data_IF_881460418556
#
_entry.id   IF_881460418556
#
_cell.length_a   1.000
_cell.length_b   1.000
_cell.length_c   1.000
_cell.angle_alpha   90.00
_cell.angle_beta   90.00
_cell.angle_gamma   90.00
#
_symmetry.space_group_name_H-M   'P 1'
#
loop_
_entity.id
_entity.type
_entity.pdbx_description
1 polymer ?
#
# COMPACT_ATOMS: atom_id res chain seq x y z
N UNK A 1 0.08 -22.36 44.88
CA UNK A 1 1.17 -22.13 43.56
C UNK A 1 0.65 -22.27 41.96
N UNK A 2 -0.52 -23.31 41.77
CA UNK A 2 -1.22 -23.73 40.97
C UNK A 2 -2.04 -22.26 40.31
N UNK A 3 -2.68 -21.71 41.21
CA UNK A 3 -3.76 -20.87 41.12
C UNK A 3 -3.32 -19.51 40.46
N UNK A 4 -1.88 -19.30 41.24
CA UNK A 4 -1.18 -17.88 40.87
C UNK A 4 -0.45 -17.85 38.75
N UNK A 5 -0.47 -18.97 39.10
CA UNK A 5 0.81 -19.63 37.64
C UNK A 5 -0.49 -19.22 36.01
N UNK A 6 -1.86 -19.79 36.64
CA UNK A 6 -3.18 -19.93 35.44
C UNK A 6 -3.59 -17.76 35.60
N UNK A 7 -3.54 -17.41 36.59
CA UNK A 7 -3.17 -15.98 36.87
C UNK A 7 -3.09 -14.95 35.92
N UNK A 8 -1.43 -15.48 36.22
CA UNK A 8 -0.39 -14.62 34.89
C UNK A 8 -0.65 -15.41 33.67
N UNK A 9 -0.56 -16.82 33.63
CA UNK A 9 -0.66 -16.75 32.11
C UNK A 9 -1.88 -16.39 31.03
N UNK A 10 -3.09 -15.91 32.07
CA UNK A 10 -4.26 -15.59 31.85
C UNK A 10 -4.09 -13.94 31.52
N UNK A 11 -3.11 -13.30 32.36
CA UNK A 11 -3.11 -11.80 32.23
C UNK A 11 -1.92 -11.74 31.49
N UNK A 12 -1.05 -12.63 31.12
CA UNK A 12 0.11 -12.64 29.74
C UNK A 12 -0.43 -12.78 28.53
N UNK A 13 -1.82 -12.74 28.24
CA UNK A 13 -2.19 -13.40 26.85
C UNK A 13 -1.54 -15.09 26.63
N UNK A 14 -0.81 -15.44 27.43
CA UNK A 14 0.04 -16.39 26.80
C UNK A 14 -0.78 -17.72 26.73
N UNK A 15 -1.87 -18.23 27.25
CA UNK A 15 -3.02 -18.67 27.20
C UNK A 15 -3.57 -18.76 25.84
N UNK A 16 -3.81 -17.61 25.63
CA UNK A 16 -4.48 -17.28 24.42
C UNK A 16 -3.82 -17.54 23.23
N UNK A 17 -2.68 -17.10 23.38
CA UNK A 17 -2.06 -17.43 22.13
C UNK A 17 -1.30 -19.04 21.96
N UNK A 18 -1.34 -19.49 23.08
CA UNK A 18 -1.14 -21.36 23.08
C UNK A 18 -2.54 -21.84 22.48
N UNK A 19 -3.95 -21.06 22.80
CA UNK A 19 -5.04 -21.40 21.88
C UNK A 19 -4.73 -20.70 20.22
N UNK A 20 -4.62 -19.91 19.87
CA UNK A 20 -4.43 -19.80 18.79
C UNK A 20 -3.53 -20.44 18.06
N UNK A 21 -2.55 -20.90 18.69
CA UNK A 21 -1.14 -21.68 17.77
C UNK A 21 -1.64 -22.78 17.71
N UNK A 22 -2.48 -23.55 18.97
CA UNK A 22 -3.12 -25.09 18.27
C UNK A 22 -4.79 -24.64 17.18
N UNK A 23 -4.88 -24.05 17.20
CA UNK A 23 -5.73 -24.19 15.89
C UNK A 23 -5.56 -23.39 14.78
N UNK A 24 -4.27 -23.45 14.82
CA UNK A 24 -3.41 -23.50 13.52
C UNK A 24 -3.61 -25.05 12.57
N UNK A 25 -3.46 -26.08 13.55
CA UNK A 25 -3.54 -27.54 12.95
C UNK A 25 -4.86 -28.32 13.05
N UNK A 26 -5.85 -27.08 13.43
CA UNK A 26 -7.33 -27.48 13.34
C UNK A 26 -7.24 -28.29 11.90
N UNK A 27 -8.59 -28.84 11.44
CA UNK A 27 -9.34 -29.14 10.10
C UNK A 27 -9.87 -27.84 9.49
N UNK A 28 -9.47 -27.83 8.04
CA UNK A 28 -10.33 -26.23 7.48
C UNK A 28 -10.87 -27.22 6.55
N UNK A 29 -11.67 -25.95 5.75
CA UNK A 29 -12.46 -26.11 4.68
C UNK A 29 -12.14 -25.05 3.61
N UNK A 30 -12.29 -24.72 2.58
CA UNK A 30 -12.63 -23.68 1.47
C UNK A 30 -13.04 -22.26 2.10
N UNK A 31 -12.50 -21.17 2.34
CA UNK A 31 -13.17 -19.90 2.82
C UNK A 31 -13.21 -18.98 1.74
N UNK A 32 -14.15 -18.64 1.43
CA UNK A 32 -14.55 -17.68 0.78
C UNK A 32 -13.88 -16.37 0.66
N UNK A 33 -13.57 -15.67 -0.10
CA UNK A 33 -12.81 -14.31 -0.06
C UNK A 33 -13.97 -13.05 -0.70
N UNK A 34 -15.19 -13.35 -0.50
CA UNK A 34 -15.92 -12.42 -0.96
C UNK A 34 -16.44 -11.15 -0.10
N UNK A 35 -16.30 -11.45 1.39
CA UNK A 35 -16.30 -10.16 2.04
C UNK A 35 -15.03 -9.04 1.96
N UNK A 36 -13.40 -10.22 1.98
CA UNK A 36 -12.47 -8.96 1.61
C UNK A 36 -12.30 -8.44 0.30
N UNK A 37 -13.00 -9.20 -0.94
CA UNK A 37 -13.20 -8.11 -1.99
C UNK A 37 -14.61 -7.15 -1.70
N UNK A 38 -15.49 -7.43 -1.16
CA UNK A 38 -16.32 -6.30 -1.01
C UNK A 38 -15.14 -4.94 -0.33
N UNK A 39 -14.56 -5.13 0.98
CA UNK A 39 -13.72 -4.28 1.82
C UNK A 39 -12.57 -3.76 0.26
N UNK A 40 -11.56 -4.51 -0.10
CA UNK A 40 -10.94 -4.37 -1.07
C UNK A 40 -11.55 -3.46 -2.80
N UNK A 41 -12.96 -3.69 -2.82
CA UNK A 41 -13.88 -2.68 -3.74
C UNK A 41 -13.90 -1.52 -3.40
N UNK A 42 -14.06 -1.05 -2.25
CA UNK A 42 -14.37 -0.03 -1.03
C UNK A 42 -13.51 0.98 -0.99
N UNK A 43 -11.86 0.37 -0.42
CA UNK A 43 -10.79 1.18 -0.18
C UNK A 43 -10.07 1.10 -1.10
N UNK A 44 -9.46 0.26 -2.32
CA UNK A 44 -9.04 0.35 -3.89
C UNK A 44 -9.90 1.50 -4.47
N UNK A 45 -11.19 1.39 -4.36
CA UNK A 45 -11.88 2.64 -5.05
C UNK A 45 -12.11 4.15 -4.42
N UNK A 46 -11.77 3.91 -3.11
CA UNK A 46 -11.08 5.52 -2.39
C UNK A 46 -9.63 6.03 -2.73
N UNK A 47 -8.71 4.66 -2.80
CA UNK A 47 -7.62 4.91 -2.95
C UNK A 47 -7.44 6.04 -4.22
N UNK A 48 -8.35 4.94 -5.26
CA UNK A 48 -8.24 5.69 -6.98
C UNK A 48 -8.72 6.90 -7.25
N UNK A 49 -9.53 7.28 -6.03
CA UNK A 49 -10.33 8.60 -5.81
C UNK A 49 -9.48 9.49 -5.49
N UNK A 50 -9.24 9.24 -4.40
CA UNK A 50 -8.00 10.33 -3.55
C UNK A 50 -6.90 10.62 -4.42
N UNK A 51 -6.17 9.41 -5.22
CA UNK A 51 -5.01 9.83 -6.24
C UNK A 51 -5.37 10.58 -6.99
N UNK A 52 -6.82 10.68 -7.86
CA UNK A 52 -7.17 11.27 -8.95
C UNK A 52 -6.92 13.15 -8.32
N UNK A 53 -7.40 12.81 -7.26
CA UNK A 53 -7.91 14.40 -6.40
C UNK A 53 -6.21 15.08 -5.99
N UNK A 54 -5.32 13.89 -6.02
CA UNK A 54 -3.81 14.85 -5.83
C UNK A 54 -3.47 14.68 -7.19
N UNK A 55 -3.48 14.38 -8.30
CA UNK A 55 -3.16 14.66 -9.41
C UNK A 55 -3.91 16.31 -9.76
N UNK A 56 -5.22 16.26 -9.52
CA UNK A 56 -5.71 17.52 -9.88
C UNK A 56 -5.35 18.29 -9.38
N UNK A 57 -5.00 18.36 -7.76
CA UNK A 57 -4.34 19.28 -7.10
C UNK A 57 -2.59 19.77 -7.22
N UNK A 58 -2.19 18.92 -7.78
CA UNK A 58 -0.93 18.90 -8.34
C UNK A 58 -0.58 19.92 -9.30
N UNK A 59 -2.12 19.39 -10.48
CA UNK A 59 -2.19 20.37 -11.72
C UNK A 59 -2.34 22.02 -11.47
N UNK A 60 -3.21 21.96 -10.77
CA UNK A 60 -3.60 23.36 -9.79
C UNK A 60 -2.55 24.16 -9.50
N UNK A 61 -1.50 23.34 -8.53
CA UNK A 61 -0.73 24.13 -7.80
C UNK A 61 0.82 24.24 -9.40
N UNK A 62 0.99 23.55 -10.29
CA UNK A 62 1.64 23.53 -11.79
C UNK A 62 1.05 24.61 -12.27
N UNK A 63 0.25 24.91 -12.70
CA UNK A 63 -0.80 25.96 -13.31
C UNK A 63 -0.26 27.17 -12.68
N UNK A 64 -0.69 27.47 -11.34
CA UNK A 64 -0.73 28.89 -10.88
C UNK A 64 0.72 29.24 -10.91
N UNK A 65 1.72 28.39 -10.14
CA UNK A 65 3.02 28.63 -10.29
C UNK A 65 3.52 28.69 -11.11
N UNK A 66 3.38 28.17 -12.67
CA UNK A 66 3.77 28.81 -13.73
C UNK A 66 3.06 29.98 -14.08
N UNK A 67 2.07 30.60 -13.88
CA UNK A 67 2.05 31.91 -14.25
C UNK A 67 2.60 32.61 -13.12
N UNK A 68 3.12 32.45 -11.83
CA UNK A 68 3.55 33.65 -11.28
C UNK A 68 4.92 33.57 -11.84
N UNK A 69 5.82 32.47 -12.48
CA UNK A 69 6.82 32.64 -13.34
C UNK A 69 6.86 33.46 -13.90
N UNK A 70 5.61 33.43 -15.09
CA UNK A 70 5.66 34.09 -16.46
C UNK A 70 5.38 35.53 -16.00
N UNK A 71 4.84 36.15 -14.58
CA UNK A 71 4.89 37.36 -14.35
C UNK A 71 6.20 37.90 -13.54
N UNK A 72 6.82 36.95 -13.83
CA UNK A 72 8.30 37.40 -13.54
C UNK A 72 8.75 36.95 -11.57
N UNK A 73 8.01 36.42 -11.41
CA UNK A 73 8.46 35.63 -9.98
C UNK A 73 9.61 34.45 -10.14
N UNK A 74 10.20 34.63 -9.56
CA UNK A 74 11.59 33.48 -9.09
C UNK A 74 11.62 32.25 -8.31
N UNK A 75 11.02 32.68 -7.18
CA UNK A 75 11.15 32.04 -6.11
C UNK A 75 9.54 31.65 -5.14
N UNK A 76 9.55 30.63 -4.38
CA UNK A 76 7.95 30.40 -3.86
C UNK A 76 7.77 31.11 -2.40
N UNK A 77 6.90 31.39 -2.33
CA UNK A 77 6.74 31.74 -0.57
C UNK A 77 7.06 30.63 0.50
N UNK A 78 7.15 31.02 1.83
CA UNK A 78 6.99 29.77 2.84
C UNK A 78 6.29 28.94 2.76
N UNK A 79 6.14 27.36 3.27
CA UNK A 79 5.14 27.10 3.31
C UNK A 79 4.40 26.89 4.22
N UNK A 80 5.20 27.49 5.84
CA UNK A 80 4.39 27.27 6.91
C UNK A 80 4.65 29.50 7.36
N UNK A 81 3.51 29.93 8.26
CA UNK A 81 3.62 30.84 8.55
C UNK A 81 4.71 31.70 9.45
N UNK A 82 5.92 32.36 8.94
CA UNK A 82 6.93 32.45 9.36
C UNK A 82 7.44 34.00 8.47
N UNK A 83 7.13 35.09 9.35
CA UNK A 83 7.43 36.44 8.86
C UNK A 83 8.37 36.59 8.11
N UNK A 84 9.54 35.87 8.91
CA UNK A 84 11.09 36.04 8.39
C UNK A 84 11.10 35.80 7.68
N UNK A 85 10.61 34.61 6.58
CA UNK A 85 10.88 33.63 5.85
C UNK A 85 9.68 34.86 4.66
N UNK A 86 8.94 35.30 5.10
CA UNK A 86 8.28 36.28 3.93
C UNK A 86 8.65 37.22 3.56
N UNK A 87 9.17 38.07 4.69
CA UNK A 87 10.49 38.97 4.42
C UNK A 87 11.05 38.90 3.19
N UNK A 88 12.55 37.50 3.61
CA UNK A 88 13.15 36.96 2.29
C UNK A 88 13.10 37.04 1.45
N UNK A 89 11.28 36.35 1.13
CA UNK A 89 10.68 36.04 -0.17
C UNK A 89 10.22 37.20 -1.15
N UNK A 90 9.67 38.32 0.45
CA UNK A 90 9.52 39.41 -0.41
C UNK A 90 10.80 40.33 -0.90
N UNK A 91 11.79 40.33 -0.14
CA UNK A 91 13.33 40.79 -0.81
C UNK A 91 13.52 40.15 -1.92
N UNK A 92 13.70 38.94 -1.92
CA UNK A 92 14.23 38.15 -3.25
C UNK A 92 13.33 38.33 -4.41
N UNK A 93 12.36 38.90 -4.26
CA UNK A 93 11.14 38.98 -5.36
C UNK A 93 11.00 40.87 -6.04
N UNK A 94 11.66 41.41 -5.25
CA UNK A 94 11.94 43.18 -4.90
C UNK A 94 10.36 43.41 -4.70
N UNK A 95 9.77 43.00 -3.31
CA UNK A 95 8.26 43.81 -3.43
C UNK A 95 8.66 44.61 -2.62
N UNK A 96 7.77 45.65 -1.90
CA UNK A 96 7.50 47.16 -0.94
C UNK A 96 7.26 46.48 -0.01
N UNK A 97 7.57 45.30 0.54
CA UNK A 97 7.02 44.72 1.85
C UNK A 97 8.33 44.33 2.87
N UNK A 98 9.42 45.32 3.57
CA UNK A 98 10.57 44.41 4.31
C UNK A 98 10.45 44.95 5.59
N UNK A 99 9.04 44.80 6.30
CA UNK A 99 9.28 45.36 7.55
C UNK A 99 8.19 44.64 8.19
N UNK A 100 8.31 43.44 9.40
CA UNK A 100 7.39 42.50 9.62
C UNK A 100 6.33 43.96 10.57
N UNK A 101 6.06 45.12 10.99
CA UNK A 101 5.41 46.18 10.81
C UNK A 101 4.58 46.21 10.45
N UNK A 102 4.88 46.31 8.42
CA UNK A 102 3.90 46.41 7.57
C UNK A 102 3.13 45.30 7.14
N UNK A 103 3.96 44.32 7.61
CA UNK A 103 3.33 42.76 6.97
C UNK A 103 2.17 42.87 8.24
N UNK A 104 2.14 43.18 9.26
CA UNK A 104 1.28 43.23 10.31
C UNK A 104 -0.22 44.00 10.05
N UNK A 105 0.49 45.06 9.44
CA UNK A 105 -0.85 46.07 9.51
C UNK A 105 -1.12 46.23 7.60
N UNK A 106 -0.56 45.26 6.93
CA UNK A 106 -0.96 45.19 5.74
C UNK A 106 -0.85 46.31 5.01
N UNK A 107 0.39 47.16 4.62
CA UNK A 107 0.38 48.24 4.06
C UNK A 107 1.33 47.88 3.22
N UNK A 108 1.69 48.85 2.07
CA UNK A 108 2.45 48.96 0.60
C UNK A 108 1.90 47.47 0.04
N UNK A 109 2.95 47.09 -0.47
CA UNK A 109 2.90 45.41 -1.41
C UNK A 109 2.86 44.68 -0.30
N UNK A 110 2.74 44.80 1.25
CA UNK A 110 2.31 43.50 1.86
C UNK A 110 1.23 42.65 1.90
N UNK A 111 -0.03 42.78 1.61
CA UNK A 111 -0.94 42.42 0.58
C UNK A 111 -1.01 41.13 -0.45
N UNK A 112 -0.53 41.56 -1.48
CA UNK A 112 0.48 40.76 -2.40
C UNK A 112 1.19 39.61 -2.04
N UNK A 113 2.29 39.68 -0.92
CA UNK A 113 3.28 38.85 -1.06
C UNK A 113 1.83 37.88 0.32
N UNK A 114 0.91 38.29 1.06
CA UNK A 114 0.46 37.33 1.92
C UNK A 114 -0.42 36.71 0.73
N UNK A 115 -1.00 37.93 -0.27
CA UNK A 115 -2.02 36.56 -1.20
C UNK A 115 -1.19 35.35 -1.68
N UNK A 116 0.29 35.50 -2.14
CA UNK A 116 1.26 34.52 -2.73
C UNK A 116 1.33 33.54 -1.11
N UNK A 117 1.53 33.56 -0.56
CA UNK A 117 1.68 33.25 0.71
C UNK A 117 0.25 32.14 1.22
N UNK A 118 -1.17 32.75 1.20
CA UNK A 118 -2.21 32.15 1.31
C UNK A 118 -2.84 31.11 0.65
N UNK A 119 -2.32 31.47 -1.12
CA UNK A 119 -2.36 30.45 -1.94
C UNK A 119 -1.95 29.47 -2.36
N UNK A 120 -0.66 29.58 -1.74
CA UNK A 120 0.56 28.52 -2.31
C UNK A 120 0.11 27.54 -0.71
N UNK A 121 0.15 28.16 0.47
CA UNK A 121 0.09 27.00 1.47
C UNK A 121 -1.05 26.97 1.94
N UNK A 122 -2.76 27.14 1.07
CA UNK A 122 -3.88 26.78 1.60
C UNK A 122 -3.89 25.07 0.57
N UNK A 123 -2.97 25.32 -0.61
CA UNK A 123 -2.86 24.56 -1.87
C UNK A 123 -1.88 23.47 -1.29
N UNK A 124 -0.93 23.67 -0.31
CA UNK A 124 -0.44 22.78 0.20
C UNK A 124 -0.94 22.00 1.07
N UNK A 125 -1.62 22.74 2.35
CA UNK A 125 -2.29 21.98 3.21
C UNK A 125 -3.46 20.93 2.67
N UNK A 126 -4.10 21.30 1.38
CA UNK A 126 -4.87 20.62 0.73
C UNK A 126 -4.49 19.19 0.31
N UNK A 127 -3.28 19.61 -0.48
CA UNK A 127 -2.34 18.16 -1.14
C UNK A 127 -1.63 17.10 0.40
N UNK A 128 -1.51 17.90 1.57
CA UNK A 128 -0.80 17.25 2.57
C UNK A 128 -2.20 16.07 3.32
N UNK A 129 -3.37 17.32 3.48
CA UNK A 129 -4.37 16.21 3.59
C UNK A 129 -5.06 14.85 2.91
N UNK A 130 -4.63 15.08 1.85
CA UNK A 130 -5.21 14.25 0.46
C UNK A 130 -3.95 12.97 0.60
N UNK A 131 -2.49 13.41 0.84
CA UNK A 131 -1.99 12.61 1.39
C UNK A 131 -1.93 11.85 2.21
N UNK A 132 -2.30 12.38 3.29
CA UNK A 132 -2.95 11.32 5.09
C UNK A 132 -3.84 10.44 4.18
N UNK A 133 -4.92 11.15 4.07
CA UNK A 133 -6.31 9.96 3.71
C UNK A 133 -5.60 8.57 2.80
N UNK A 134 -4.90 8.83 1.76
CA UNK A 134 -4.53 7.99 0.93
C UNK A 134 -3.06 6.71 1.51
N UNK A 135 -2.72 7.54 2.69
CA UNK A 135 -1.16 6.47 3.68
C UNK A 135 -2.23 6.11 4.88
N UNK A 136 -3.37 6.50 5.37
CA UNK A 136 -4.48 5.95 6.08
C UNK A 136 -5.35 4.85 5.39
N UNK A 137 -5.33 5.06 4.21
CA UNK A 137 -5.93 3.86 3.46
C UNK A 137 -5.18 2.64 2.70
N UNK A 138 -4.33 3.42 2.54
CA UNK A 138 -2.61 2.46 2.35
C UNK A 138 -2.77 1.84 3.51
N UNK A 139 -2.65 2.01 4.81
CA UNK A 139 -2.41 0.57 5.45
C UNK A 139 -3.58 -0.24 5.88
N UNK A 140 -4.67 0.21 5.78
CA UNK A 140 -6.23 -0.22 5.57
C UNK A 140 -6.22 -1.40 4.48
N UNK A 141 -5.67 -0.99 3.36
CA UNK A 141 -5.38 -1.86 2.61
C UNK A 141 -4.43 -2.90 1.97
N UNK A 142 -3.51 -2.62 2.92
CA UNK A 142 -2.20 -3.55 2.90
C UNK A 142 -2.73 -5.15 4.12
N UNK A 143 -3.51 -4.73 4.90
CA UNK A 143 -4.53 -5.87 6.17
C UNK A 143 -5.33 -6.34 5.23
N UNK A 144 -6.20 -5.66 4.62
CA UNK A 144 -7.22 -7.17 3.46
C UNK A 144 -6.43 -7.37 2.72
N UNK A 145 -6.07 -6.89 1.94
CA UNK A 145 -4.99 -7.30 0.71
C UNK A 145 -3.97 -8.23 1.11
N UNK A 146 -3.47 -8.31 2.27
CA UNK A 146 -2.80 -9.20 3.19
C UNK A 146 -3.16 -10.57 3.55
N UNK A 147 -4.51 -10.06 4.08
CA UNK A 147 -6.28 -11.27 4.30
C UNK A 147 -6.22 -12.24 3.75
N UNK A 148 -6.60 -11.18 2.34
CA UNK A 148 -7.07 -12.22 0.74
C UNK A 148 -5.99 -13.17 0.56
N UNK A 149 -4.85 -12.56 0.21
CA UNK A 149 -3.50 -13.64 0.05
C UNK A 149 -3.14 -14.54 0.71
N UNK A 150 -3.66 -14.40 2.09
CA UNK A 150 -3.39 -15.61 3.10
C UNK A 150 -4.49 -16.25 2.95
N UNK A 151 -5.70 -16.13 3.02
CA UNK A 151 -6.55 -17.03 2.86
C UNK A 151 -6.70 -17.75 1.64
N UNK A 152 -6.38 -16.96 0.09
CA UNK A 152 -5.96 -17.72 -1.26
C UNK A 152 -4.97 -18.86 -1.35
N UNK A 153 -3.80 -18.63 -0.23
CA UNK A 153 -3.10 -19.54 -0.43
C UNK A 153 -3.17 -20.60 0.15
N UNK A 154 -4.27 -20.16 1.24
CA UNK A 154 -4.68 -21.18 2.56
C UNK A 154 -5.89 -22.30 1.35
N UNK A 155 -6.69 -21.68 0.40
CA UNK A 155 -7.57 -22.38 0.06
C UNK A 155 -7.09 -23.23 -1.13
N UNK A 156 -5.80 -22.95 -1.64
CA UNK A 156 -5.32 -23.93 -2.87
C UNK A 156 -4.93 -25.15 -1.99
N UNK A 157 -4.83 -25.81 -0.79
CA UNK A 157 -4.92 -27.15 -0.22
C UNK A 157 -6.10 -27.85 -0.70
N UNK A 158 -7.59 -27.21 -0.10
CA UNK A 158 -8.64 -26.69 -0.27
C UNK A 158 -8.97 -27.15 -2.00
N UNK A 159 -8.18 -26.89 -2.86
CA UNK A 159 -8.40 -26.93 -4.09
C UNK A 159 -7.70 -28.08 -4.42
N UNK A 160 -7.34 -29.09 -4.10
CA UNK A 160 -6.18 -30.22 -4.56
C UNK A 160 -5.31 -29.72 -4.99
N UNK A 161 -4.53 -28.73 -4.98
CA UNK A 161 -3.43 -27.73 -5.85
C UNK A 161 -2.71 -28.23 -4.05
N UNK A 162 -2.22 -29.55 -4.38
CA UNK A 162 -0.78 -29.61 -3.52
C UNK A 162 0.24 -29.44 -3.82
N UNK A 163 1.47 -28.86 -2.56
CA UNK A 163 2.69 -28.79 -2.84
C UNK A 163 3.33 -27.51 -3.21
N UNK A 164 2.17 -26.34 -2.77
CA UNK A 164 2.46 -25.10 -2.92
C UNK A 164 3.79 -24.78 -2.26
N UNK A 165 4.39 -23.23 -3.37
CA UNK A 165 6.04 -23.36 -2.96
C UNK A 165 6.10 -22.44 -1.85
N UNK A 166 5.29 -21.63 -1.91
CA UNK A 166 4.70 -20.93 -0.60
C UNK A 166 3.87 -21.05 0.57
N UNK A 167 4.52 -20.92 1.57
CA UNK A 167 3.09 -20.86 3.06
C UNK A 167 1.91 -20.07 2.86
N UNK A 168 1.30 -19.63 3.26
CA UNK A 168 0.08 -18.84 3.45
C UNK A 168 0.26 -17.60 4.30
N UNK A 169 1.46 -17.59 5.47
CA UNK A 169 2.32 -16.57 6.14
C UNK A 169 3.60 -16.23 5.06
N UNK A 170 4.32 -16.94 4.75
CA UNK A 170 5.39 -16.55 3.31
C UNK A 170 4.93 -15.71 2.52
N UNK A 171 3.87 -16.19 1.75
CA UNK A 171 2.46 -15.66 0.98
C UNK A 171 2.40 -13.78 1.25
N UNK A 172 2.29 -13.63 2.71
CA UNK A 172 2.36 -12.03 2.69
C UNK A 172 3.09 -11.13 3.28
N UNK A 173 4.62 -12.12 4.07
CA UNK A 173 5.28 -11.62 4.46
C UNK A 173 6.24 -10.87 3.76
N UNK A 174 6.71 -11.89 2.44
CA UNK A 174 7.37 -11.13 1.22
C UNK A 174 7.08 -9.85 0.58
N UNK A 175 6.27 -9.15 1.00
CA UNK A 175 5.34 -7.88 0.66
C UNK A 175 6.21 -6.97 1.72
N UNK A 176 6.85 -7.50 2.77
CA UNK A 176 7.12 -6.29 3.70
C UNK A 176 9.01 -6.38 3.54
N UNK A 177 9.59 -7.49 2.76
CA UNK A 177 10.60 -7.37 3.19
C UNK A 177 11.69 -6.68 2.06
N UNK A 178 12.19 -5.62 2.36
CA UNK A 178 12.69 -4.74 1.56
C UNK A 178 13.80 -5.71 0.53
N UNK A 179 13.84 -5.43 -1.01
CA UNK A 179 14.11 -5.95 -2.32
C UNK A 179 13.60 -7.23 -2.88
N UNK A 180 13.31 -7.93 -1.84
CA UNK A 180 12.20 -9.41 -1.90
C UNK A 180 11.19 -8.98 -2.56
N UNK A 181 10.41 -7.66 -2.11
CA UNK A 181 9.32 -6.99 -2.46
C UNK A 181 9.16 -6.75 -3.90
N UNK A 182 10.11 -6.42 -4.44
CA UNK A 182 10.15 -6.14 -6.29
C UNK A 182 9.68 -7.34 -7.16
N UNK A 183 10.14 -8.65 -6.47
CA UNK A 183 9.55 -10.26 -7.51
C UNK A 183 8.59 -11.13 -6.91
N UNK A 184 8.90 -11.51 -5.20
CA UNK A 184 8.03 -12.26 -4.73
C UNK A 184 6.35 -12.10 -4.79
N UNK A 185 6.10 -10.68 -4.76
CA UNK A 185 4.20 -10.48 -4.67
C UNK A 185 4.18 -10.98 -6.29
N UNK A 186 4.84 -11.06 -7.29
CA UNK A 186 4.39 -11.51 -8.85
C UNK A 186 4.47 -12.84 -9.22
N UNK A 187 5.27 -13.52 -8.12
CA UNK A 187 5.02 -15.15 -7.48
C UNK A 187 4.25 -15.73 -7.03
N UNK A 188 4.20 -14.97 -6.36
CA UNK A 188 2.74 -15.14 -5.17
C UNK A 188 1.67 -15.47 -6.15
N UNK A 189 1.28 -14.34 -6.72
CA UNK A 189 -0.08 -14.10 -7.41
C UNK A 189 0.03 -15.03 -8.56
N UNK A 190 1.04 -15.15 -9.51
CA UNK A 190 1.38 -16.37 -10.33
C UNK A 190 1.12 -17.83 -9.99
N UNK A 191 1.57 -17.96 -8.70
CA UNK A 191 1.40 -19.54 -8.68
C UNK A 191 -0.30 -19.52 -7.78
N UNK A 192 -0.69 -18.54 -7.19
CA UNK A 192 -2.14 -18.69 -6.54
C UNK A 192 -3.01 -18.41 -7.82
N UNK A 193 -2.73 -17.92 -8.98
CA UNK A 193 -3.55 -17.94 -10.69
C UNK A 193 -3.63 -19.85 -10.54
N UNK A 194 -2.38 -20.04 -11.21
CA UNK A 194 -2.27 -21.37 -11.16
C UNK A 194 -2.62 -22.44 -10.94
N UNK A 195 -2.90 -22.62 -9.44
CA UNK A 195 -3.17 -23.37 -8.52
C UNK A 195 -4.59 -23.05 -8.58
N UNK A 196 -5.17 -22.26 -9.09
CA UNK A 196 -6.54 -22.23 -9.02
C UNK A 196 -7.04 -22.04 -10.28
N UNK A 197 -6.38 -22.76 -11.36
CA UNK A 197 -7.21 -23.04 -12.36
C UNK A 197 -8.22 -24.18 -12.65
N UNK A 198 -9.14 -23.70 -12.81
CA UNK A 198 -9.98 -25.28 -13.04
C UNK A 198 -9.98 -26.16 -14.08
N UNK A 199 -9.54 -25.60 -15.08
CA UNK A 199 -9.03 -26.47 -16.53
C UNK A 199 -7.86 -27.70 -15.85
N UNK A 200 -7.17 -27.75 -14.44
CA UNK A 200 -6.03 -28.31 -14.27
C UNK A 200 -6.13 -28.70 -13.04
N UNK A 201 -6.09 -30.55 -12.79
CA UNK A 201 -6.38 -31.03 -11.15
C UNK A 201 -5.15 -31.00 -11.09
N UNK A 202 -3.81 -32.27 -12.15
CA UNK A 202 -2.91 -32.57 -11.73
C UNK A 202 -1.48 -31.32 -12.47
N UNK A 203 -0.52 -31.63 -11.79
CA UNK A 203 0.23 -30.81 -12.30
C UNK A 203 0.09 -29.54 -12.56
N UNK A 204 -0.40 -28.78 -11.69
CA UNK A 204 -0.93 -27.55 -11.95
C UNK A 204 0.22 -26.57 -11.90
N UNK A 205 1.63 -26.92 -11.53
CA UNK A 205 2.52 -25.96 -11.18
C UNK A 205 3.20 -25.61 -12.51
N UNK A 206 3.08 -26.55 -13.63
CA UNK A 206 3.68 -26.38 -15.08
C UNK A 206 2.56 -26.43 -15.90
N UNK A 207 1.14 -26.92 -16.10
CA UNK A 207 0.10 -26.68 -16.74
C UNK A 207 -0.39 -25.32 -16.56
N UNK A 208 -1.05 -25.09 -15.11
CA UNK A 208 -1.72 -23.95 -14.31
C UNK A 208 -2.02 -22.58 -15.64
N UNK A 209 -2.67 -21.99 -15.60
CA UNK A 209 -2.77 -21.18 -16.51
C UNK A 209 -2.94 -19.84 -15.62
N UNK A 210 -2.32 -18.36 -15.89
CA UNK A 210 -2.43 -17.29 -15.10
C UNK A 210 -2.83 -15.65 -15.91
N UNK A 211 -3.67 -15.15 -15.51
CA UNK A 211 -4.23 -14.20 -16.24
C UNK A 211 -2.98 -12.98 -16.41
N UNK A 212 -3.10 -11.77 -17.27
CA UNK A 212 -2.06 -11.34 -18.10
C UNK A 212 -1.90 -10.23 -17.05
N UNK A 213 -2.90 -9.59 -16.27
CA UNK A 213 -3.25 -8.56 -15.40
C UNK A 213 -2.40 -8.64 -14.03
N UNK A 214 -1.96 -9.98 -14.05
CA UNK A 214 -0.86 -10.02 -12.92
C UNK A 214 0.59 -9.21 -13.30
N UNK A 215 1.05 -9.31 -15.14
CA UNK A 215 1.76 -8.53 -15.28
C UNK A 215 1.71 -7.27 -15.48
N UNK A 216 0.44 -6.67 -15.59
CA UNK A 216 0.33 -5.15 -15.36
C UNK A 216 0.58 -4.86 -14.14
N UNK A 217 0.13 -5.51 -13.20
CA UNK A 217 -0.26 -5.00 -11.75
C UNK A 217 1.25 -5.06 -11.46
N UNK A 218 1.97 -5.98 -11.76
CA UNK A 218 3.26 -6.02 -11.13
C UNK A 218 4.83 -5.30 -11.67
N UNK A 219 4.33 -4.67 -13.23
CA UNK A 219 4.57 -3.24 -13.77
C UNK A 219 4.43 -2.31 -13.03
N UNK A 220 3.48 -1.71 -12.89
CA UNK A 220 2.68 -0.70 -12.00
C UNK A 220 3.17 -0.73 -10.84
N UNK A 221 3.57 -1.53 -10.16
CA UNK A 221 3.30 -1.50 -8.69
C UNK A 221 4.69 -1.19 -8.65
N UNK A 222 5.76 -1.69 -9.68
CA UNK A 222 7.34 -1.49 -9.21
C UNK A 222 7.51 -0.23 -9.79
N UNK A 223 6.53 0.52 -10.91
CA UNK A 223 6.78 2.07 -11.12
C UNK A 223 6.26 2.79 -9.81
N UNK A 224 5.34 2.88 -9.50
CA UNK A 224 4.98 3.30 -8.16
C UNK A 224 5.65 3.16 -6.56
N UNK A 225 6.56 2.44 -6.75
CA UNK A 225 7.37 2.09 -5.13
C UNK A 225 8.64 2.72 -5.49
N UNK A 226 9.05 3.22 -7.08
CA UNK A 226 9.99 4.03 -6.98
C UNK A 226 9.54 5.61 -7.38
N UNK A 227 8.21 5.73 -7.92
CA UNK A 227 7.63 7.15 -8.67
C UNK A 227 6.47 7.34 -7.36
N UNK A 228 6.89 7.09 -6.14
CA UNK A 228 5.56 7.44 -5.53
C UNK A 228 5.69 9.17 -4.83
N UNK A 229 4.42 10.29 -4.03
CA UNK A 229 4.36 11.29 -3.51
C UNK A 229 5.93 11.43 -2.34
N UNK A 230 6.34 10.69 -2.03
CA UNK A 230 7.22 10.49 -1.04
C UNK A 230 8.74 10.54 -1.70
N UNK A 231 9.14 9.15 -2.63
CA UNK A 231 10.07 9.35 -3.29
C UNK A 231 10.62 10.72 -4.48
N UNK A 232 9.31 10.87 -5.03
CA UNK A 232 9.66 11.95 -6.07
C UNK A 232 10.17 13.40 -5.30
N UNK A 233 9.80 13.79 -4.40
CA UNK A 233 9.99 15.20 -3.68
C UNK A 233 11.39 15.18 -2.87
N UNK A 234 11.86 13.81 -2.29
CA UNK A 234 12.83 13.88 -1.22
C UNK A 234 13.89 12.98 -1.89
N UNK A 235 14.08 12.35 -3.11
CA UNK A 235 15.46 11.65 -3.61
C UNK A 235 15.20 11.82 -5.23
N UNK A 236 14.34 11.96 -5.91
CA UNK A 236 14.19 12.99 -7.48
C UNK A 236 14.36 14.05 -7.39
N UNK A 237 14.05 14.84 -6.44
CA UNK A 237 13.95 16.59 -6.49
C UNK A 237 14.50 16.98 -5.18
N UNK A 238 15.23 16.47 -4.29
CA UNK A 238 15.97 16.67 -3.27
C UNK A 238 16.37 18.70 -3.23
N UNK A 239 16.88 19.27 -4.09
CA UNK A 239 17.40 20.01 -4.44
C UNK A 239 16.48 21.17 -5.10
N UNK A 240 16.02 21.99 -4.62
CA UNK A 240 14.87 23.00 -5.02
C UNK A 240 15.29 24.49 -5.15
N UNK A 241 16.01 24.59 -5.88
CA UNK A 241 16.60 26.05 -6.48
C UNK A 241 15.82 27.37 -6.92
N UNK A 242 15.43 26.65 -7.89
CA UNK A 242 14.13 27.80 -8.51
C UNK A 242 12.79 27.04 -8.74
N UNK A 243 12.12 27.82 -8.85
CA UNK A 243 10.62 27.96 -9.02
C UNK A 243 10.31 27.11 -10.36
N UNK A 244 11.28 26.68 -11.66
CA UNK A 244 11.30 25.76 -12.82
C UNK A 244 11.58 24.79 -11.93
N UNK A 245 12.13 24.33 -11.46
CA UNK A 245 12.48 22.85 -10.87
C UNK A 245 11.20 22.46 -10.02
N UNK A 246 10.97 23.06 -9.05
CA UNK A 246 9.17 22.77 -8.71
C UNK A 246 8.13 22.66 -9.29
N UNK A 247 8.10 23.46 -10.59
CA UNK A 247 6.91 23.11 -11.49
C UNK A 247 7.47 21.61 -12.03
N UNK A 248 8.66 21.37 -12.23
CA UNK A 248 9.13 20.17 -12.97
C UNK A 248 8.60 19.09 -11.82
N UNK A 249 8.70 19.23 -10.39
CA UNK A 249 8.26 18.41 -9.23
C UNK A 249 6.69 17.95 -9.75
N UNK A 250 5.99 18.99 -9.77
CA UNK A 250 4.96 18.95 -9.79
C UNK A 250 4.08 18.13 -10.86
N UNK A 251 4.64 18.41 -12.10
CA UNK A 251 4.62 17.83 -13.50
C UNK A 251 4.89 16.08 -13.12
N UNK A 252 5.31 15.64 -12.06
CA UNK A 252 6.36 14.42 -11.70
C UNK A 252 4.96 13.84 -11.46
N UNK A 253 4.42 14.89 -10.02
CA UNK A 253 3.84 14.21 -9.30
C UNK A 253 2.41 13.75 -9.39
N UNK A 254 1.78 14.86 -10.45
CA UNK A 254 0.72 14.20 -11.79
C UNK A 254 0.79 12.63 -12.41
N UNK A 255 1.96 12.48 -13.26
CA UNK A 255 2.30 11.35 -13.50
C UNK A 255 2.31 9.92 -12.61
N UNK A 256 3.04 10.61 -11.28
CA UNK A 256 2.95 9.02 -10.44
C UNK A 256 1.34 8.75 -9.46
N UNK A 257 0.75 10.27 -9.51
CA UNK A 257 -0.77 9.96 -9.04
C UNK A 257 -1.67 9.52 -10.23
N UNK A 258 -1.46 9.56 -11.00
CA UNK A 258 -2.08 8.53 -12.33
C UNK A 258 -1.72 7.29 -11.94
N UNK A 259 -0.29 6.94 -11.96
CA UNK A 259 0.11 5.95 -11.95
C UNK A 259 -0.60 5.08 -10.32
N UNK A 260 -0.47 5.62 -9.72
CA UNK A 260 -1.36 5.33 -8.00
C UNK A 260 -2.46 5.07 -8.54
N UNK A 261 -3.42 5.65 -9.22
CA UNK A 261 -4.76 5.38 -9.46
C UNK A 261 -5.25 3.78 -10.31
N UNK A 262 -4.09 4.24 -11.40
CA UNK A 262 -3.91 2.38 -12.49
C UNK A 262 -3.58 1.55 -11.78
N UNK A 263 -2.69 1.69 -10.86
CA UNK A 263 -2.34 0.56 -9.50
C UNK A 263 -3.54 -0.07 -8.87
N UNK A 264 -4.21 1.23 -8.08
CA UNK A 264 -5.54 0.54 -7.25
C UNK A 264 -6.17 0.42 -8.03
N UNK A 265 -6.57 0.52 -9.70
CA UNK A 265 -7.91 -0.48 -10.59
C UNK A 265 -7.02 -1.82 -10.99
N UNK A 266 -6.07 -2.03 -11.11
CA UNK A 266 -5.26 -3.22 -11.69
C UNK A 266 -5.04 -4.33 -10.48
N UNK A 267 -4.90 -3.41 -9.14
CA UNK A 267 -4.60 -4.32 -7.96
C UNK A 267 -6.28 -5.01 -7.73
N UNK A 268 -7.50 -4.41 -8.10
CA UNK A 268 -8.76 -4.95 -7.88
C UNK A 268 -8.95 -5.54 -8.95
N UNK A 269 -9.12 -5.60 -10.19
CA UNK A 269 -9.22 -6.47 -11.02
C UNK A 269 -8.29 -8.06 -10.90
N UNK A 270 -6.98 -7.77 -10.42
CA UNK A 270 -5.83 -9.25 -10.21
C UNK A 270 -6.91 -9.80 -9.28
N UNK A 271 -7.44 -9.26 -7.89
CA UNK A 271 -7.88 -10.23 -6.82
C UNK A 271 -9.47 -10.10 -6.74
N UNK A 272 -10.21 -9.53 -7.98
CA UNK A 272 -11.18 -10.32 -8.04
C UNK A 272 -11.32 -11.16 -9.18
N UNK A 273 -10.37 -11.26 -10.15
CA UNK A 273 -9.89 -12.64 -11.13
C UNK A 273 -9.40 -13.69 -10.31
N UNK A 274 -8.91 -13.34 -9.67
CA UNK A 274 -8.44 -14.37 -8.65
C UNK A 274 -9.42 -15.30 -7.89
N UNK A 275 -10.41 -14.29 -7.31
CA UNK A 275 -11.64 -15.02 -6.33
C UNK A 275 -12.38 -15.70 -7.53
N UNK A 276 -12.63 -14.95 -8.07
CA UNK A 276 -13.59 -15.66 -8.95
C UNK A 276 -12.69 -17.24 -9.84
N UNK A 277 -11.82 -17.46 -9.74
CA UNK A 277 -11.17 -18.41 -10.26
C UNK A 277 -11.32 -19.96 -9.43
N UNK A 278 -10.54 -19.03 -8.32
CA UNK A 278 -10.84 -20.11 -6.94
C UNK A 278 -12.73 -20.32 -6.75
N UNK A 279 -13.22 -19.78 -6.83
CA UNK A 279 -14.90 -19.90 -6.59
C UNK A 279 -15.30 -21.37 -7.73
N UNK A 280 -14.72 -20.72 -8.83
CA UNK A 280 -15.10 -21.97 -10.12
C UNK A 280 -14.14 -22.84 -9.95
N UNK A 281 -13.15 -23.20 -9.37
CA UNK A 281 -12.14 -24.16 -8.92
C UNK A 281 -13.02 -25.25 -7.47
N UNK A 282 -13.56 -24.60 -6.76
CA UNK A 282 -14.40 -25.01 -5.75
C UNK A 282 -15.43 -25.59 -6.00
N UNK A 283 -16.42 -25.31 -6.78
CA UNK A 283 -17.21 -25.78 -7.51
C UNK A 283 -17.55 -26.78 -8.15
N UNK A 284 -15.75 -27.19 -9.00
CA UNK A 284 -15.57 -28.45 -9.70
C UNK A 284 -14.83 -29.58 -8.58
N UNK A 285 -14.23 -29.05 -7.83
CA UNK A 285 -13.47 -30.05 -6.79
C UNK A 285 -14.20 -30.65 -5.77
N UNK A 286 -15.49 -29.53 -5.25
CA UNK A 286 -16.04 -29.84 -3.83
C UNK A 286 -15.83 -29.65 -2.77
N UNK A 287 -16.59 -30.45 -1.84
CA UNK A 287 -15.63 -29.85 -0.63
C UNK A 287 -14.87 -30.87 0.25
N UNK A 288 -13.32 -30.16 0.03
CA UNK A 288 -12.36 -30.95 0.50
C UNK A 288 -11.66 -30.31 1.79
N UNK A 289 -11.55 -30.90 3.16
CA UNK A 289 -11.08 -30.67 4.03
C UNK A 289 -9.43 -31.17 4.59
N UNK A 290 -9.03 -30.08 4.56
CA UNK A 290 -7.16 -30.03 5.10
C UNK A 290 -7.00 -30.27 6.01
N UNK A 291 -6.22 -31.69 6.53
CA UNK A 291 -5.63 -31.78 7.73
C UNK A 291 -4.20 -31.69 8.09
N UNK A 292 -3.70 -30.35 8.61
CA UNK A 292 -2.23 -29.51 8.81
C UNK A 292 -1.86 -30.62 9.74
N UNK A 293 -0.25 -30.74 9.48
CA UNK A 293 0.23 -32.02 10.23
C UNK A 293 0.99 -30.70 11.38
N UNK A 294 0.73 -31.59 12.29
CA UNK A 294 1.06 -31.36 13.50
C UNK A 294 2.59 -31.17 13.99
N UNK A 295 3.58 -30.02 14.48
CA UNK A 295 4.66 -30.52 14.38
C UNK A 295 4.64 -31.17 15.43
N UNK A 296 5.79 -31.51 15.49
CA UNK A 296 6.06 -33.28 16.40
C UNK A 296 7.24 -32.91 17.65
N UNK A 297 6.53 -33.10 18.76
CA UNK A 297 7.27 -32.29 20.27
C UNK A 297 8.43 -33.38 20.00
N UNK A 298 10.16 -32.64 19.45
CA UNK A 298 11.36 -33.23 19.84
C UNK A 298 11.44 -34.30 20.50
N UNK A 299 10.95 -33.65 21.97
CA UNK A 299 10.76 -34.71 23.19
C UNK A 299 9.82 -35.56 22.88
N UNK A 300 9.06 -35.76 22.21
CA UNK A 300 7.76 -37.13 22.23
C UNK A 300 8.48 -38.01 21.09
N UNK A 301 9.22 -37.40 20.22
CA UNK A 301 10.03 -37.95 18.97
C UNK A 301 10.86 -38.67 19.86
N UNK A 302 11.65 -38.32 20.56
CA UNK A 302 13.25 -38.97 21.16
C UNK A 302 12.73 -40.20 22.43
N UNK A 303 11.38 -39.81 22.86
CA UNK A 303 10.71 -40.81 23.57
C UNK A 303 9.90 -41.83 22.71
N UNK A 304 9.58 -41.81 21.85
CA UNK A 304 8.49 -42.44 20.57
C UNK A 304 9.83 -43.50 20.02
N UNK A 305 11.15 -43.13 19.83
CA UNK A 305 12.40 -43.61 18.93
C UNK A 305 13.28 -44.11 20.10
N UNK A 306 12.76 -44.40 21.68
CA UNK A 306 13.84 -45.34 22.44
C UNK A 306 12.97 -46.44 22.79
N UNK A 307 11.39 -46.24 22.61
CA UNK A 307 10.73 -47.70 23.11
C UNK A 307 10.38 -48.35 21.89
N UNK A 308 11.53 -48.30 20.64
CA UNK A 308 11.52 -48.77 19.51
C UNK A 308 13.29 -49.55 19.20
N UNK A 309 13.48 -49.43 20.64
CA UNK A 309 15.04 -50.18 20.59
C UNK A 309 14.75 -51.62 21.52
#
# INVERSE_FOLDING_TARGET
>A
MILRKNFFRKLSGREELDRIKSERYDPYCYESNSFNIVLLAIFLGLWSLVSISLAFQDYNISSFVTKWQSNGISSLPPSTFDPESLIDFSERENFECLDVIDLINEQKECPTVLKYYDEYSKSQNISFLLFLVLFVDFIICIFIFGSFIHRSSRNLLTLKSSEQRFSPEMSVLWFFIPGMNFFRPWQILKELFKGSDPSVEDNWQSDGNFDFSIHFWAVFYLIAFLFNPVTVPRIWFSNRENIGDIISTYKILIISDIILFLLGVLAFIVVFKLHKLQERKRNIVGLVTVYPKKPIDPIEELLNNNDKK
#
